data_IF_781014906633
#
_entry.id   IF_781014906633
#
_cell.length_a   1.000
_cell.length_b   1.000
_cell.length_c   1.000
_cell.angle_alpha   90.00
_cell.angle_beta   90.00
_cell.angle_gamma   90.00
#
_symmetry.space_group_name_H-M   'P 1'
#
loop_
_entity.id
_entity.type
_entity.pdbx_description
1 polymer ?
#
# COMPACT_ATOMS: atom_id res chain seq x y z
N UNK A 1 6.37 5.03 -10.29
CA UNK A 1 5.49 4.97 -11.06
C UNK A 1 5.83 4.18 -12.41
N UNK A 2 5.75 3.24 -12.67
CA UNK A 2 6.55 2.69 -13.95
C UNK A 2 6.44 3.58 -15.66
N UNK A 3 7.27 3.36 -16.26
CA UNK A 3 6.54 4.00 -17.70
C UNK A 3 5.04 3.12 -18.49
N UNK A 4 4.17 4.29 -18.91
CA UNK A 4 3.03 3.07 -19.49
C UNK A 4 3.44 2.94 -20.88
N UNK A 5 3.02 1.65 -21.15
CA UNK A 5 3.15 0.96 -22.41
C UNK A 5 1.69 0.63 -23.14
N UNK A 6 1.61 1.01 -23.83
CA UNK A 6 -0.27 1.66 -24.58
C UNK A 6 -0.87 0.62 -25.34
N UNK A 7 -1.53 0.13 -24.96
CA UNK A 7 -2.22 -0.95 -26.53
C UNK A 7 -1.39 -2.69 -26.17
N UNK A 8 -0.96 -2.95 -24.68
CA UNK A 8 -0.71 -4.07 -24.66
C UNK A 8 -0.87 -4.82 -23.40
N UNK A 9 -1.02 -6.21 -23.50
CA UNK A 9 -1.88 -7.37 -22.73
C UNK A 9 -0.29 -7.82 -21.91
N UNK A 10 1.08 -7.67 -22.49
CA UNK A 10 1.96 -8.46 -22.40
C UNK A 10 2.84 -7.51 -22.08
N UNK A 11 3.02 -6.21 -21.27
CA UNK A 11 3.84 -5.36 -20.87
C UNK A 11 5.60 -5.62 -20.43
N UNK A 12 6.15 -5.47 -21.02
CA UNK A 12 7.32 -5.26 -20.29
C UNK A 12 8.19 -4.30 -20.09
N UNK A 13 8.75 -3.81 -18.78
CA UNK A 13 9.09 -2.70 -18.39
C UNK A 13 11.15 -2.33 -18.01
N UNK A 14 11.45 -3.70 -17.93
CA UNK A 14 12.54 -3.67 -17.99
C UNK A 14 13.48 -2.48 -16.91
N UNK A 15 12.14 -1.53 -16.19
CA UNK A 15 12.99 -0.78 -15.44
C UNK A 15 13.36 -1.41 -13.93
N UNK A 16 14.47 -0.15 -13.52
CA UNK A 16 14.98 -0.45 -11.70
C UNK A 16 14.64 0.61 -10.86
N UNK A 17 14.35 -0.06 -9.18
CA UNK A 17 13.81 0.91 -8.75
C UNK A 17 14.55 1.28 -6.94
N UNK A 18 15.05 2.40 -6.70
CA UNK A 18 15.74 2.01 -5.46
C UNK A 18 14.73 2.23 -4.02
N UNK A 19 14.49 1.73 -3.29
CA UNK A 19 13.27 2.57 -2.24
C UNK A 19 14.15 2.48 -0.75
N UNK A 20 13.52 3.74 -0.14
CA UNK A 20 14.26 3.74 1.27
C UNK A 20 13.05 2.96 2.33
N UNK A 21 13.09 2.34 2.85
CA UNK A 21 11.77 1.60 3.40
C UNK A 21 11.92 2.63 4.98
N UNK A 22 10.71 2.84 5.66
CA UNK A 22 11.02 3.29 6.87
C UNK A 22 11.09 1.67 7.76
N UNK A 23 11.60 2.19 9.19
CA UNK A 23 11.18 1.09 9.83
C UNK A 23 10.17 0.56 10.62
N UNK A 24 10.23 -0.52 10.25
CA UNK A 24 9.15 -2.08 10.78
C UNK A 24 8.25 -1.62 9.42
N UNK A 25 8.19 -1.58 8.01
CA UNK A 25 7.21 -1.93 7.58
C UNK A 25 7.11 -2.99 7.36
N UNK A 26 5.56 -3.35 6.64
CA UNK A 26 4.93 -4.27 6.88
C UNK A 26 5.24 -5.51 5.83
N UNK A 27 5.50 -4.75 4.40
CA UNK A 27 5.99 -5.23 3.12
C UNK A 27 5.16 -4.29 1.78
N UNK A 28 5.82 -5.02 0.68
CA UNK A 28 5.59 -3.50 -0.38
C UNK A 28 4.43 -4.25 -1.36
N UNK A 29 3.41 -3.30 -1.39
CA UNK A 29 2.35 -3.75 -2.58
C UNK A 29 2.84 -2.92 -3.79
N UNK A 30 2.96 -4.33 -5.03
CA UNK A 30 3.08 -3.34 -6.48
C UNK A 30 1.29 -3.60 -7.14
N UNK A 31 1.01 -2.40 -7.69
CA UNK A 31 0.11 -2.19 -8.69
C UNK A 31 0.16 -2.34 -9.94
N UNK A 32 -1.15 -3.33 -10.56
CA UNK A 32 -0.77 -2.64 -11.79
C UNK A 32 -2.25 -2.22 -12.25
N UNK A 33 -1.94 -1.23 -13.02
CA UNK A 33 -2.79 0.09 -13.64
C UNK A 33 -3.65 -0.23 -14.74
N UNK A 34 -4.60 -0.01 -15.18
CA UNK A 34 -5.01 -0.03 -16.58
C UNK A 34 -4.80 1.95 -16.59
N UNK A 35 -4.39 2.31 -17.79
CA UNK A 35 -3.75 3.90 -17.94
C UNK A 35 -5.02 4.57 -18.95
N UNK A 36 -5.81 5.43 -18.52
CA UNK A 36 -6.74 5.91 -18.85
C UNK A 36 -6.79 6.98 -19.50
N UNK A 37 -6.75 7.96 -20.62
CA UNK A 37 -6.45 9.39 -21.15
C UNK A 37 -7.37 10.09 -20.28
N UNK A 38 -8.30 9.66 -20.05
CA UNK A 38 -9.24 10.99 -19.15
C UNK A 38 -9.53 10.18 -17.97
N UNK A 39 -9.49 10.68 -16.66
CA UNK A 39 -10.58 9.97 -15.76
C UNK A 39 -9.21 9.54 -14.60
N UNK A 40 -9.46 9.14 -13.61
CA UNK A 40 -8.35 8.08 -12.78
C UNK A 40 -8.12 6.47 -13.45
N UNK A 41 -6.98 6.18 -13.20
CA UNK A 41 -6.76 5.01 -13.52
C UNK A 41 -7.24 4.14 -12.91
N UNK A 42 -7.55 2.61 -13.54
CA UNK A 42 -7.87 1.20 -12.92
C UNK A 42 -7.22 0.93 -12.25
N UNK A 43 -7.48 0.03 -11.19
CA UNK A 43 -6.79 -1.03 -10.31
C UNK A 43 -7.49 -2.27 -11.15
N UNK A 44 -6.19 -2.84 -11.94
CA UNK A 44 -6.31 -3.79 -12.64
C UNK A 44 -6.11 -5.41 -11.37
N UNK A 45 -4.75 -4.87 -10.84
CA UNK A 45 -4.34 -6.03 -10.23
C UNK A 45 -3.06 -6.13 -8.78
N UNK A 46 -2.91 -6.53 -8.04
CA UNK A 46 -1.73 -6.28 -6.88
C UNK A 46 -0.83 -7.65 -6.68
N UNK A 47 0.59 -7.56 -6.73
CA UNK A 47 1.14 -8.11 -5.92
C UNK A 47 1.44 -7.77 -4.28
N UNK A 48 1.49 -8.52 -3.64
CA UNK A 48 2.41 -8.40 -1.99
C UNK A 48 3.43 -9.10 -1.74
N UNK A 49 4.75 -8.38 -1.42
CA UNK A 49 5.65 -9.24 -0.66
C UNK A 49 5.47 -8.69 0.79
N UNK A 50 5.65 -9.74 1.81
CA UNK A 50 5.84 -9.53 2.95
C UNK A 50 7.35 -8.71 3.67
N UNK A 51 7.56 -8.34 4.51
CA UNK A 51 8.63 -7.89 4.67
C UNK A 51 9.58 -9.04 5.38
N UNK A 52 8.87 -9.90 6.16
CA UNK A 52 9.36 -11.30 6.26
C UNK A 52 9.63 -12.28 5.18
N UNK A 53 9.14 -12.59 3.94
CA UNK A 53 9.68 -12.99 2.90
C UNK A 53 10.76 -12.45 1.95
N UNK A 54 11.09 -11.08 2.51
CA UNK A 54 11.45 -10.17 1.50
C UNK A 54 13.07 -10.60 2.37
N UNK A 55 13.03 -10.25 3.51
CA UNK A 55 14.48 -10.40 4.72
C UNK A 55 14.92 -12.27 4.79
N UNK A 56 13.86 -13.10 4.31
CA UNK A 56 14.14 -14.61 4.10
C UNK A 56 15.36 -14.74 3.15
N UNK A 57 15.77 -13.64 2.00
CA UNK A 57 16.53 -14.00 0.96
C UNK A 57 17.27 -12.61 0.83
N UNK A 58 18.43 -12.62 1.22
CA UNK A 58 19.57 -11.81 1.97
C UNK A 58 20.44 -11.28 0.58
N UNK A 59 20.32 -12.40 -0.22
CA UNK A 59 20.98 -11.95 -1.60
C UNK A 59 20.00 -11.31 -2.86
N UNK A 60 18.81 -11.23 -2.46
CA UNK A 60 17.88 -10.78 -3.31
C UNK A 60 16.88 -11.93 -3.87
N UNK A 61 15.94 -11.42 -4.45
CA UNK A 61 15.00 -12.72 -4.78
C UNK A 61 14.72 -12.39 -6.58
N UNK A 62 14.27 -13.46 -6.96
CA UNK A 62 14.62 -13.07 -8.51
C UNK A 62 13.79 -14.38 -8.69
N UNK A 63 12.23 -13.63 -9.33
CA UNK A 63 11.07 -14.69 -10.28
C UNK A 63 9.92 -14.46 -10.47
N UNK A 64 8.67 -15.13 -10.38
CA UNK A 64 7.45 -14.84 -10.69
C UNK A 64 6.64 -14.91 -9.45
N UNK A 65 5.57 -13.62 -9.45
CA UNK A 65 5.09 -13.35 -8.56
C UNK A 65 3.60 -13.55 -9.09
N UNK A 66 2.76 -13.83 -8.50
CA UNK A 66 1.19 -13.92 -8.75
C UNK A 66 0.64 -12.68 -8.49
N UNK A 67 -0.23 -11.80 -9.13
CA UNK A 67 -1.13 -10.84 -9.26
C UNK A 67 -2.58 -11.31 -8.48
N UNK A 68 -2.98 -10.76 -7.74
CA UNK A 68 -4.53 -10.85 -6.96
C UNK A 68 -5.37 -10.24 -7.33
N UNK A 69 -6.85 -10.08 -7.66
CA UNK A 69 -7.34 -9.18 -7.69
C UNK A 69 -7.50 -7.93 -6.51
N UNK A 70 -7.75 -7.02 -6.75
CA UNK A 70 -8.13 -5.90 -5.52
C UNK A 70 -9.38 -5.95 -5.13
N UNK A 71 -9.18 -6.10 -3.76
CA UNK A 71 -10.91 -6.01 -3.38
C UNK A 71 -10.57 -4.76 -2.62
N UNK A 72 -11.63 -4.31 -2.79
CA UNK A 72 -11.63 -2.54 -2.49
C UNK A 72 -11.55 -2.46 -1.14
N UNK A 73 -11.99 -3.33 -0.16
CA UNK A 73 -12.31 -3.12 1.65
C UNK A 73 -11.10 -3.72 2.19
N UNK A 74 -10.22 -4.18 1.09
CA UNK A 74 -8.94 -4.61 2.00
C UNK A 74 -7.76 -3.45 1.40
N UNK A 75 -8.19 -2.43 0.81
CA UNK A 75 -7.23 -1.44 0.57
C UNK A 75 -7.09 -0.50 1.45
N UNK A 76 -6.19 0.76 1.71
CA UNK A 76 -6.08 1.93 2.55
C UNK A 76 -6.81 2.28 1.95
N UNK A 77 -8.37 3.01 2.55
CA UNK A 77 -9.21 3.89 1.85
C UNK A 77 -8.70 5.04 2.54
N UNK A 78 -7.60 5.91 2.82
CA UNK A 78 -7.22 6.98 3.63
C UNK A 78 -6.53 7.15 4.53
N UNK A 79 -6.31 8.23 5.30
CA UNK A 79 -5.42 8.60 6.65
C UNK A 79 -6.55 8.81 7.42
N UNK A 80 -6.75 8.38 9.00
CA UNK A 80 -7.45 9.50 10.01
C UNK A 80 -6.55 9.67 10.87
N UNK A 81 -5.93 10.55 11.42
CA UNK A 81 -5.19 11.70 12.42
C UNK A 81 -6.51 12.12 13.78
N UNK A 82 -5.78 11.35 14.95
CA UNK A 82 -6.90 11.69 16.04
C UNK A 82 -5.94 12.08 16.98
N UNK A 83 -6.42 12.89 18.15
CA UNK A 83 -5.72 12.60 19.73
C UNK A 83 -6.70 12.55 20.41
N UNK A 84 -5.81 11.57 21.00
CA UNK A 84 -6.64 10.86 22.20
C UNK A 84 -6.20 11.70 23.55
N UNK A 85 -7.32 11.35 24.52
CA UNK A 85 -6.55 11.72 25.86
C UNK A 85 -7.41 10.95 26.85
N UNK A 86 -7.31 10.41 28.04
CA UNK A 86 -7.19 9.85 28.91
C UNK A 86 -7.70 10.79 30.25
N UNK A 87 -9.17 10.93 30.78
CA UNK A 87 -8.72 11.37 31.72
C UNK A 87 -10.00 11.03 33.14
N UNK A 88 -9.81 10.85 34.44
CA UNK A 88 -10.39 10.12 35.59
C UNK A 88 -11.26 11.38 36.06
N UNK A 89 -12.75 10.91 36.14
CA UNK A 89 -14.01 11.59 36.53
C UNK A 89 -14.62 11.05 37.76
N UNK A 90 -13.94 11.40 38.61
CA UNK A 90 -14.01 10.54 39.98
C UNK A 90 -14.09 9.08 39.72
N UNK A 91 -14.89 8.39 40.24
CA UNK A 91 -14.84 6.85 39.83
C UNK A 91 -14.74 6.30 38.48
N UNK A 92 -14.95 7.01 37.60
CA UNK A 92 -15.24 6.57 36.15
C UNK A 92 -13.91 7.79 35.05
N UNK A 93 -13.24 6.19 34.05
CA UNK A 93 -12.22 6.89 33.14
C UNK A 93 -13.31 7.37 32.34
N UNK A 94 -12.98 8.51 31.65
CA UNK A 94 -13.27 8.95 30.28
C UNK A 94 -12.16 9.58 29.01
N UNK A 95 -12.10 8.56 28.03
CA UNK A 95 -11.20 8.64 26.88
C UNK A 95 -12.02 9.88 25.78
N UNK A 96 -11.42 11.01 25.59
CA UNK A 96 -11.56 11.34 24.90
C UNK A 96 -11.12 11.32 23.18
N UNK A 97 -11.54 11.16 22.11
CA UNK A 97 -10.91 11.62 21.05
C UNK A 97 -11.45 12.73 20.18
N UNK A 98 -10.44 13.13 19.78
CA UNK A 98 -10.69 14.51 18.99
C UNK A 98 -10.21 14.31 17.50
N UNK A 99 -11.24 14.07 16.45
CA UNK A 99 -10.83 13.60 15.08
C UNK A 99 -10.17 15.46 14.55
N UNK A 100 -8.74 15.33 14.16
CA UNK A 100 -8.10 16.09 13.54
C UNK A 100 -8.48 16.17 12.18
N UNK A 101 -8.29 15.67 11.36
CA UNK A 101 -8.23 15.06 9.87
C UNK A 101 -8.54 13.41 9.01
N UNK A 102 -9.03 13.79 8.49
CA UNK A 102 -9.18 12.99 7.64
C UNK A 102 -8.73 12.87 5.76
N UNK A 103 -7.73 12.36 5.39
CA UNK A 103 -7.39 12.15 3.78
C UNK A 103 -7.97 11.37 2.94
#
# INVERSE_FOLDING_TARGET
>A
RTATEWQSLDPFRGEEYTLHLPPGFHGLSIYVLDKDTIGQDDVISKGWLSHQYLAAEPLGIEGWFSLAPVEPNEEVQGEIHLELWVSKQGPSQILRCHILRAR
#
